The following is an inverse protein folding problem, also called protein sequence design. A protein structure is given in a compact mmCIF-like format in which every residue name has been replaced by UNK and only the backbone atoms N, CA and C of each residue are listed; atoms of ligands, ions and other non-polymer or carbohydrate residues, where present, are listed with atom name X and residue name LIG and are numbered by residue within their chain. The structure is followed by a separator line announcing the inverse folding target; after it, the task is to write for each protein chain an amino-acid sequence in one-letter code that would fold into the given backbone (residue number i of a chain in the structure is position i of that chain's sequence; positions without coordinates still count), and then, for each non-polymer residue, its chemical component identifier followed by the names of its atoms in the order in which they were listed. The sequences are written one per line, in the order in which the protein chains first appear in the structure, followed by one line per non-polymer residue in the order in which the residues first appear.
data_IF_023401396134
#
_entry.id   IF_023401396134
#
_cell.length_a   1.000
_cell.length_b   1.000
_cell.length_c   1.000
_cell.angle_alpha   90.00
_cell.angle_beta   90.00
_cell.angle_gamma   90.00
#
_symmetry.space_group_name_H-M   'P 1'
#
loop_
_entity.id
_entity.type
_entity.pdbx_description
1 polymer ?
#
# COMPACT_ATOMS: atom_id res chain seq x y z
N UNK A 1 48.62 14.02 46.29
CA UNK A 1 48.84 14.53 44.71
C UNK A 1 47.29 14.36 44.32
N UNK A 2 46.69 15.50 44.39
CA UNK A 2 45.39 15.42 44.09
C UNK A 2 44.93 17.05 42.78
N UNK A 3 46.05 16.45 42.30
CA UNK A 3 46.63 17.75 41.13
C UNK A 3 45.04 17.87 40.12
N UNK A 4 44.50 17.14 40.10
CA UNK A 4 43.50 17.17 38.86
C UNK A 4 41.98 16.20 39.78
N UNK A 5 41.58 16.97 40.59
CA UNK A 5 40.49 16.85 40.77
C UNK A 5 39.65 17.08 40.51
N UNK A 6 39.48 17.95 39.20
CA UNK A 6 38.24 18.38 38.13
C UNK A 6 39.07 17.97 36.65
N UNK A 7 38.73 16.93 35.99
CA UNK A 7 39.34 16.75 34.52
C UNK A 7 37.63 17.04 33.86
N UNK A 8 37.73 17.19 32.56
CA UNK A 8 36.78 17.67 31.39
C UNK A 8 36.66 16.17 30.85
N UNK A 9 37.39 15.18 30.70
CA UNK A 9 37.43 13.94 30.19
C UNK A 9 36.72 14.39 28.31
N UNK A 10 37.43 15.40 28.13
CA UNK A 10 36.55 15.90 26.32
C UNK A 10 36.75 14.74 25.68
N UNK A 11 37.75 14.74 25.60
CA UNK A 11 38.33 13.46 24.52
C UNK A 11 37.93 12.00 24.65
N UNK A 12 37.70 11.45 26.00
CA UNK A 12 36.65 10.11 26.38
C UNK A 12 35.25 10.59 26.01
N UNK A 13 34.77 11.48 26.22
CA UNK A 13 33.06 11.75 25.80
C UNK A 13 33.04 11.55 24.33
N UNK A 14 34.33 12.35 23.45
CA UNK A 14 33.78 12.40 22.20
C UNK A 14 33.95 11.42 21.27
N UNK A 15 34.84 10.53 21.60
CA UNK A 15 35.29 9.30 20.88
C UNK A 15 33.70 8.36 21.21
N UNK A 16 33.64 8.65 22.42
CA UNK A 16 32.49 7.40 22.72
C UNK A 16 31.16 8.24 21.95
N UNK A 17 31.03 9.42 21.84
CA UNK A 17 29.96 10.38 20.46
C UNK A 17 30.30 10.07 19.36
N UNK A 18 31.15 9.42 19.15
CA UNK A 18 31.85 9.21 17.82
C UNK A 18 31.30 7.73 17.89
N UNK A 19 31.64 7.01 18.55
CA UNK A 19 31.00 5.48 18.56
C UNK A 19 29.61 5.27 18.51
N UNK A 20 28.83 5.94 18.98
CA UNK A 20 27.35 6.25 19.22
C UNK A 20 26.66 6.65 17.68
N UNK A 21 27.86 7.53 16.88
CA UNK A 21 26.97 8.00 15.81
C UNK A 21 27.30 6.72 14.82
N UNK A 22 28.25 6.57 15.02
CA UNK A 22 28.51 4.92 13.64
C UNK A 22 27.04 4.04 14.20
N UNK A 23 27.15 3.88 14.81
CA UNK A 23 25.60 2.94 15.65
C UNK A 23 24.31 3.21 14.99
N UNK A 24 23.57 4.88 15.29
CA UNK A 24 23.05 5.58 14.22
C UNK A 24 23.21 5.46 13.09
N UNK A 25 23.70 5.39 12.32
CA UNK A 25 24.53 5.45 10.71
C UNK A 25 23.56 4.01 10.11
N UNK A 26 24.26 3.07 11.26
CA UNK A 26 23.30 1.89 10.95
C UNK A 26 21.88 1.42 10.96
N UNK A 27 21.66 2.78 11.97
CA UNK A 27 20.41 2.21 12.93
C UNK A 27 19.39 2.94 11.19
N UNK A 28 19.53 4.25 10.99
CA UNK A 28 18.86 5.37 9.93
C UNK A 28 18.92 4.51 8.76
N UNK A 29 20.11 3.48 8.39
CA UNK A 29 20.19 2.49 7.23
C UNK A 29 19.34 1.83 7.11
N UNK A 30 18.88 0.84 7.94
CA UNK A 30 18.44 -0.30 8.29
C UNK A 30 16.99 0.36 8.20
N UNK A 31 16.45 1.92 8.58
CA UNK A 31 15.28 2.41 8.71
C UNK A 31 14.53 2.35 7.46
N UNK A 32 15.81 3.36 6.59
CA UNK A 32 15.67 3.54 5.07
C UNK A 32 15.10 2.51 4.11
N UNK A 33 15.79 1.36 4.09
CA UNK A 33 15.36 0.16 3.63
C UNK A 33 14.22 -0.33 3.85
N UNK A 34 13.87 0.06 5.18
CA UNK A 34 12.69 -0.83 5.94
C UNK A 34 11.16 0.37 5.24
N UNK A 35 11.55 1.77 5.18
CA UNK A 35 10.63 2.53 4.66
C UNK A 35 10.67 2.49 2.84
N UNK A 36 11.27 2.01 2.47
CA UNK A 36 11.30 1.87 0.99
C UNK A 36 11.07 0.89 1.02
N UNK A 37 10.67 -0.38 1.23
CA UNK A 37 10.49 -1.43 1.00
C UNK A 37 8.54 -1.47 1.87
N UNK A 38 8.58 -0.69 2.78
CA UNK A 38 7.13 -0.49 2.84
C UNK A 38 6.75 0.66 1.56
N UNK A 39 7.57 1.51 1.16
CA UNK A 39 6.86 2.24 -0.24
C UNK A 39 6.47 1.49 -1.27
N UNK A 40 7.50 0.78 -1.23
CA UNK A 40 7.06 -0.41 -2.76
C UNK A 40 6.19 -1.16 -2.33
N UNK A 41 5.78 -1.81 -1.25
CA UNK A 41 4.44 -2.79 -0.84
C UNK A 41 3.32 -1.97 -1.29
N UNK A 42 3.23 -0.49 -0.70
CA UNK A 42 2.02 0.11 -1.03
C UNK A 42 1.67 0.59 -2.08
N UNK A 43 2.73 0.66 -3.65
CA UNK A 43 2.61 1.13 -4.75
C UNK A 43 2.28 -0.81 -4.97
N UNK A 44 2.71 -1.49 -4.80
CA UNK A 44 1.98 -3.02 -5.20
C UNK A 44 1.00 -3.57 -4.72
N UNK A 45 -0.01 -2.94 -3.59
CA UNK A 45 -0.77 -3.21 -3.20
C UNK A 45 -1.93 -2.47 -3.89
N UNK A 46 -2.10 -1.15 -4.56
CA UNK A 46 -2.17 -0.48 -5.13
C UNK A 46 -2.97 -1.22 -6.38
N UNK A 47 -1.64 -1.55 -7.28
CA UNK A 47 -1.71 -2.19 -8.60
C UNK A 47 -2.38 -3.53 -8.75
N UNK A 48 -2.06 -4.39 -7.08
CA UNK A 48 -2.90 -5.23 -7.44
C UNK A 48 -4.33 -5.40 -7.00
N UNK A 49 -4.79 -4.36 -5.60
CA UNK A 49 -6.28 -4.24 -5.85
C UNK A 49 -7.24 -3.55 -6.95
N UNK A 50 -6.55 -3.09 -7.61
CA UNK A 50 -7.35 -2.19 -9.35
C UNK A 50 -7.64 -3.98 -10.12
N UNK A 51 -6.08 -4.43 -10.28
CA UNK A 51 -5.88 -5.78 -10.84
C UNK A 51 -7.53 -6.89 -10.19
N UNK A 52 -7.50 -6.30 -8.89
CA UNK A 52 -9.02 -7.84 -8.23
C UNK A 52 -9.97 -6.41 -8.72
N UNK A 53 -10.34 -5.27 -8.39
CA UNK A 53 -11.33 -4.49 -8.73
C UNK A 53 -12.02 -4.81 -10.37
N UNK A 54 -10.66 -5.18 -11.23
CA UNK A 54 -11.43 -5.24 -12.44
C UNK A 54 -11.68 -6.40 -12.37
N UNK A 55 -10.99 -7.59 -12.41
CA UNK A 55 -11.50 -9.44 -12.32
C UNK A 55 -12.90 -9.08 -11.41
N UNK A 56 -13.19 -8.08 -10.72
CA UNK A 56 -14.87 -8.30 -10.06
C UNK A 56 -15.45 -7.94 -11.02
N UNK A 57 -15.49 -6.47 -11.22
CA UNK A 57 -16.57 -6.25 -12.33
C UNK A 57 -16.72 -6.84 -13.52
N UNK A 58 -15.40 -7.53 -14.10
CA UNK A 58 -15.71 -8.16 -15.46
C UNK A 58 -16.24 -9.74 -14.83
N UNK A 59 -16.22 -10.10 -14.08
CA UNK A 59 -16.86 -11.55 -13.96
C UNK A 59 -18.63 -11.01 -13.16
N UNK A 60 -18.54 -9.51 -12.49
CA UNK A 60 -19.99 -9.56 -12.34
C UNK A 60 -20.93 -9.39 -13.45
N UNK A 61 -20.03 -8.57 -14.70
CA UNK A 61 -20.79 -8.47 -15.71
C UNK A 61 -21.21 -10.02 -16.84
N UNK A 62 -20.02 -10.29 -16.04
CA UNK A 62 -20.12 -12.01 -17.30
C UNK A 62 -21.51 -13.02 -17.00
N UNK A 63 -21.25 -12.71 -15.39
CA UNK A 63 -22.30 -13.57 -13.98
C UNK A 63 -23.55 -13.22 -14.06
N UNK A 64 -23.36 -12.13 -13.38
CA UNK A 64 -24.96 -11.56 -13.09
C UNK A 64 -25.70 -10.76 -14.28
N UNK A 65 -25.29 -10.52 -14.96
CA UNK A 65 -25.95 -9.37 -16.21
C UNK A 65 -26.51 -10.34 -17.34
N UNK A 66 -26.75 -11.52 -17.44
CA UNK A 66 -27.05 -11.67 -18.27
C UNK A 66 -27.99 -13.12 -18.04
N UNK A 67 -29.39 -13.07 -18.26
CA UNK A 67 -30.02 -13.74 -17.67
C UNK A 67 -29.82 -15.42 -18.87
N UNK A 68 -30.18 -16.37 -17.99
CA UNK A 68 -30.50 -17.69 -18.69
C UNK A 68 -30.69 -17.53 -20.29
N UNK A 69 -31.91 -16.63 -20.51
CA UNK A 69 -32.54 -15.98 -21.85
C UNK A 69 -32.11 -15.01 -22.70
N UNK A 70 -30.39 -14.40 -22.44
CA UNK A 70 -29.92 -13.56 -22.78
C UNK A 70 -30.92 -12.16 -22.42
N UNK A 71 -31.44 -12.18 -21.43
CA UNK A 71 -32.01 -10.82 -21.42
C UNK A 71 -31.29 -9.96 -20.30
N UNK A 72 -30.91 -8.74 -19.96
CA UNK A 72 -30.43 -7.72 -19.26
C UNK A 72 -30.90 -7.86 -18.36
N UNK A 73 -30.30 -8.23 -17.13
CA UNK A 73 -30.97 -8.31 -15.60
C UNK A 73 -30.54 -6.88 -14.63
N UNK A 74 -31.46 -6.27 -13.83
CA UNK A 74 -31.21 -4.89 -13.27
C UNK A 74 -30.46 -5.02 -12.22
N UNK A 75 -29.24 -6.38 -12.62
CA UNK A 75 -28.14 -6.32 -11.72
C UNK A 75 -26.62 -5.44 -11.72
N UNK A 76 -27.39 -4.33 -12.51
CA UNK A 76 -26.31 -3.53 -12.53
C UNK A 76 -25.46 -2.32 -10.76
N UNK A 77 -27.15 -2.79 -10.33
CA UNK A 77 -27.28 -2.03 -8.59
C UNK A 77 -25.74 -2.31 -8.14
N UNK A 78 -25.22 -4.21 -8.10
CA UNK A 78 -24.52 -4.54 -7.00
C UNK A 78 -22.85 -4.29 -7.21
N UNK A 79 -22.24 -3.56 -8.55
CA UNK A 79 -21.44 -3.30 -8.82
C UNK A 79 -20.22 -2.65 -7.87
N UNK A 80 -21.64 -1.32 -7.10
CA UNK A 80 -20.68 -0.40 -6.35
C UNK A 80 -19.85 -0.95 -5.02
N UNK A 81 -21.28 -2.31 -4.39
CA UNK A 81 -20.94 -3.15 -3.06
C UNK A 81 -19.93 -4.05 -3.16
N UNK A 82 -19.56 -4.54 -4.18
CA UNK A 82 -18.48 -5.39 -4.65
C UNK A 82 -17.49 -4.52 -4.72
N UNK A 83 -17.24 -3.06 -5.43
CA UNK A 83 -16.21 -2.57 -5.74
C UNK A 83 -16.12 -1.65 -4.02
N UNK A 84 -16.81 -1.59 -3.21
CA UNK A 84 -16.34 -1.27 -1.91
C UNK A 84 -15.67 -2.48 -0.88
N UNK A 85 -16.20 -3.96 -1.16
CA UNK A 85 -15.26 -4.94 -0.65
C UNK A 85 -14.02 -4.84 -0.85
N UNK A 86 -13.67 -4.71 -2.02
CA UNK A 86 -12.62 -4.96 -2.64
C UNK A 86 -11.46 -3.89 -1.97
N UNK A 87 -12.26 -2.16 -1.95
CA UNK A 87 -11.36 -1.19 -1.70
C UNK A 87 -11.28 -1.23 0.13
N UNK A 88 -11.69 -2.08 0.93
CA UNK A 88 -11.86 -2.71 2.43
C UNK A 88 -11.19 -3.32 2.60
N UNK A 89 -11.00 -4.24 1.60
CA UNK A 89 -10.45 -5.46 2.08
C UNK A 89 -8.93 -4.88 2.17
N UNK A 90 -7.97 -5.31 2.82
CA UNK A 90 -6.47 -5.49 2.93
C UNK A 90 -5.93 -6.48 1.78
N UNK A 91 -4.87 -5.91 0.99
CA UNK A 91 -4.90 -6.89 -0.42
C UNK A 91 -4.24 -7.64 0.18
N UNK A 92 -3.19 -7.72 1.02
CA UNK A 92 -1.95 -9.08 1.62
C UNK A 92 -2.77 -9.72 2.78
N UNK A 93 -3.99 -9.53 2.95
CA UNK A 93 -4.76 -10.13 3.65
C UNK A 93 -5.31 -12.00 3.18
N UNK A 94 -5.31 -11.90 1.84
CA UNK A 94 -6.16 -12.85 0.82
C UNK A 94 -4.99 -12.81 -0.38
N UNK A 95 -4.55 -12.06 -0.98
CA UNK A 95 -3.72 -12.10 -2.17
C UNK A 95 -2.31 -13.18 -2.57
N UNK A 96 -1.94 -13.85 -1.37
CA UNK A 96 -1.35 -14.96 -1.49
C UNK A 96 -2.22 -16.26 -2.20
N UNK A 97 -3.55 -16.18 -1.60
CA UNK A 97 -4.45 -17.50 -2.22
C UNK A 97 -5.56 -16.75 -2.63
N UNK A 98 -5.81 -16.11 -3.60
CA UNK A 98 -6.97 -15.20 -3.93
C UNK A 98 -8.13 -15.85 -4.27
N UNK A 99 -8.26 -17.15 -4.22
CA UNK A 99 -9.24 -18.01 -5.20
C UNK A 99 -9.34 -19.00 -3.55
N UNK A 100 -8.81 -18.99 -2.39
CA UNK A 100 -9.27 -19.21 -1.04
C UNK A 100 -10.78 -18.81 -0.48
N UNK A 101 -11.35 -19.84 -0.79
CA UNK A 101 -13.25 -19.30 -0.09
C UNK A 101 -13.14 -19.02 1.51
N UNK A 102 -12.25 -19.27 2.38
CA UNK A 102 -11.89 -19.55 3.17
C UNK A 102 -11.35 -17.73 3.84
N UNK A 103 -11.41 -16.71 2.75
CA UNK A 103 -10.54 -15.63 3.25
C UNK A 103 -11.56 -15.10 2.63
N UNK A 104 -11.33 -13.79 3.62
CA UNK A 104 -12.26 -12.47 3.97
C UNK A 104 -12.98 -11.77 2.50
N UNK A 105 -12.34 -11.78 1.16
CA UNK A 105 -12.59 -10.93 0.10
C UNK A 105 -13.83 -12.56 -0.41
N UNK A 106 -13.23 -13.52 -0.70
CA UNK A 106 -14.21 -14.21 -1.40
C UNK A 106 -16.07 -14.62 -0.23
N UNK A 107 -15.44 -14.52 1.01
CA UNK A 107 -16.69 -14.55 2.20
C UNK A 107 -17.67 -12.98 1.94
N UNK A 108 -16.73 -12.06 1.91
CA UNK A 108 -17.59 -11.26 1.72
C UNK A 108 -18.15 -10.49 0.47
N UNK A 109 -17.86 -11.22 -0.53
CA UNK A 109 -18.62 -10.72 -1.57
C UNK A 109 -19.62 -11.76 -1.83
N UNK A 110 -19.59 -13.00 -1.16
CA UNK A 110 -20.97 -13.71 -1.05
C UNK A 110 -21.74 -13.48 -0.17
N UNK A 111 -21.57 -12.70 0.78
CA UNK A 111 -22.39 -11.91 1.91
C UNK A 111 -22.66 -11.02 1.65
N UNK A 112 -22.75 -9.96 0.58
CA UNK A 112 -22.83 -9.36 -0.33
C UNK A 112 -24.29 -9.26 -1.24
N UNK A 113 -23.87 -10.61 -2.16
CA UNK A 113 -25.01 -11.07 -3.07
C UNK A 113 -26.14 -11.56 -2.44
N UNK A 114 -25.64 -12.66 -1.56
CA UNK A 114 -26.56 -13.22 -0.54
C UNK A 114 -27.19 -11.95 -0.01
N UNK A 115 -26.94 -10.91 0.20
CA UNK A 115 -28.03 -10.26 1.26
C UNK A 115 -28.95 -9.42 0.28
N UNK A 116 -28.07 -8.92 -1.19
CA UNK A 116 -29.07 -8.64 -2.03
C UNK A 116 -29.77 -9.10 -2.73
N UNK A 117 -30.03 -10.69 -3.26
CA UNK A 117 -31.19 -11.75 -2.89
C UNK A 117 -31.97 -11.66 -2.31
N UNK A 118 -32.00 -11.40 -0.69
CA UNK A 118 -33.18 -11.79 0.27
C UNK A 118 -33.84 -10.02 -0.49
N UNK A 119 -33.07 -8.78 -0.35
CA UNK A 119 -34.04 -7.92 -0.75
C UNK A 119 -34.87 -7.49 -2.11
N UNK A 120 -34.63 -8.34 -3.11
CA UNK A 120 -35.44 -8.12 -3.87
C UNK A 120 -36.61 -8.90 -3.86
N UNK A 121 -37.59 -9.15 -5.28
CA UNK A 121 -38.54 -9.77 -5.24
C UNK A 121 -38.08 -11.32 -5.13
N UNK A 122 -39.17 -11.91 -5.57
CA UNK A 122 -39.09 -13.52 -5.14
C UNK A 122 -38.13 -14.24 -6.52
N UNK A 123 -38.73 -13.84 -7.46
CA UNK A 123 -38.01 -14.26 -8.48
C UNK A 123 -37.07 -13.98 -9.30
N UNK A 124 -36.81 -12.20 -9.21
CA UNK A 124 -35.91 -12.19 -9.14
C UNK A 124 -34.57 -12.11 -7.97
N UNK A 125 -34.63 -12.58 -7.01
CA UNK A 125 -34.19 -12.77 -5.77
C UNK A 125 -33.33 -13.87 -6.30
N UNK A 126 -34.62 -15.51 -6.54
CA UNK A 126 -33.77 -17.06 -6.60
C UNK A 126 -32.92 -16.73 -7.62
N UNK A 127 -33.12 -15.87 -9.07
CA UNK A 127 -32.71 -16.05 -9.80
C UNK A 127 -30.95 -15.43 -9.75
N UNK A 128 -30.60 -13.99 -8.63
CA UNK A 128 -29.54 -13.82 -8.80
C UNK A 128 -28.73 -14.89 -7.66
N UNK A 129 -29.41 -15.63 -6.51
CA UNK A 129 -29.00 -16.64 -5.64
C UNK A 129 -29.00 -18.00 -6.61
N UNK A 130 -29.33 -17.93 -7.68
CA UNK A 130 -28.27 -19.28 -8.41
C UNK A 130 -27.82 -18.94 -9.11
N UNK A 131 -27.23 -17.61 -9.29
CA UNK A 131 -25.82 -17.80 -10.36
C UNK A 131 -24.56 -17.37 -9.15
N UNK A 132 -24.81 -17.17 -7.64
CA UNK A 132 -23.32 -17.35 -6.50
C UNK A 132 -22.35 -18.33 -7.11
N UNK A 133 -22.94 -19.53 -7.58
CA UNK A 133 -21.69 -20.56 -7.41
C UNK A 133 -21.11 -20.21 -8.65
N UNK A 134 -21.59 -19.69 -9.94
CA UNK A 134 -21.06 -19.40 -10.93
C UNK A 134 -20.32 -17.75 -11.03
N UNK A 135 -20.57 -16.99 -10.30
CA UNK A 135 -19.66 -16.26 -10.44
C UNK A 135 -18.54 -16.12 -9.17
N UNK A 136 -18.50 -17.21 -8.34
CA UNK A 136 -17.01 -17.68 -7.36
C UNK A 136 -16.75 -18.20 -8.06
N UNK A 137 -17.15 -19.32 -8.68
CA UNK A 137 -16.13 -20.20 -9.77
C UNK A 137 -15.42 -19.37 -10.99
N UNK A 138 -15.89 -18.35 -11.40
CA UNK A 138 -15.59 -17.72 -12.54
C UNK A 138 -14.60 -16.62 -11.68
N UNK A 139 -14.62 -16.23 -10.88
CA UNK A 139 -14.16 -15.08 -10.40
C UNK A 139 -12.72 -15.71 -9.40
N UNK A 140 -12.61 -17.12 -9.11
CA UNK A 140 -11.67 -17.73 -8.86
C UNK A 140 -11.03 -17.94 -10.09
N UNK A 141 -11.27 -18.77 -11.00
CA UNK A 141 -10.49 -19.26 -12.09
C UNK A 141 -9.69 -18.11 -12.66
N UNK A 142 -10.86 -16.04 -12.53
CA UNK A 142 -9.52 -15.04 -13.22
C UNK A 142 -8.52 -15.01 -11.96
N UNK A 143 -8.49 -14.92 -10.93
CA UNK A 143 -8.22 -14.29 -9.79
C UNK A 143 -6.90 -15.06 -9.82
N UNK A 144 -7.01 -16.42 -9.56
CA UNK A 144 -5.79 -17.67 -9.87
C UNK A 144 -4.71 -17.14 -11.49
N UNK A 145 -5.56 -16.24 -13.09
CA UNK A 145 -4.92 -16.33 -14.23
C UNK A 145 -4.40 -14.34 -13.82
N UNK A 146 -4.90 -13.52 -13.33
CA UNK A 146 -4.34 -12.49 -13.70
C UNK A 146 -3.81 -11.61 -12.43
N UNK A 147 -4.24 -12.37 -10.80
CA UNK A 147 -2.80 -11.99 -9.75
C UNK A 147 -1.29 -12.38 -10.00
N UNK A 148 -1.00 -13.66 -10.44
CA UNK A 148 0.49 -13.79 -10.78
C UNK A 148 0.50 -13.07 -12.13
N UNK A 149 -0.03 -12.81 -13.53
CA UNK A 149 0.23 -12.29 -14.00
C UNK A 149 0.73 -10.56 -14.02
N UNK A 150 0.08 -10.59 -13.07
CA UNK A 150 0.02 -8.70 -12.44
C UNK A 150 1.05 -8.49 -11.25
N UNK A 151 2.00 -9.36 -10.83
CA UNK A 151 3.22 -9.34 -9.95
C UNK A 151 3.95 -9.36 -10.96
N UNK A 152 4.15 -10.67 -12.21
CA UNK A 152 5.13 -10.30 -13.07
C UNK A 152 5.21 -9.24 -14.08
N UNK A 153 3.66 -8.15 -14.38
CA UNK A 153 4.35 -7.27 -14.67
C UNK A 153 4.62 -6.06 -13.63
N UNK A 154 4.32 -6.27 -12.68
CA UNK A 154 5.07 -5.37 -11.84
C UNK A 154 6.59 -5.48 -11.46
N UNK A 155 7.16 -6.63 -11.82
CA UNK A 155 8.59 -7.11 -11.39
C UNK A 155 9.10 -6.20 -12.76
N UNK A 156 8.40 -6.60 -13.72
CA UNK A 156 8.99 -5.91 -15.06
C UNK A 156 8.94 -4.34 -15.08
N UNK A 157 8.21 -3.41 -13.90
CA UNK A 157 7.97 -2.04 -14.13
C UNK A 157 6.86 -1.68 -14.72
N UNK A 158 5.70 -2.65 -15.21
CA UNK A 158 4.58 -2.26 -16.22
C UNK A 158 3.84 -1.97 -14.91
N UNK A 159 3.41 -0.84 -14.70
CA UNK A 159 2.46 -0.72 -13.67
C UNK A 159 1.03 0.09 -14.18
N UNK A 160 -0.07 -0.75 -13.29
CA UNK A 160 -1.49 0.32 -13.87
C UNK A 160 -1.03 1.62 -13.10
N UNK A 161 -1.15 1.70 -11.86
CA UNK A 161 -1.40 2.39 -11.25
C UNK A 161 0.10 3.19 -10.93
N UNK A 162 0.36 4.36 -11.37
CA UNK A 162 2.27 4.73 -10.77
C UNK A 162 2.70 5.09 -9.57
N UNK A 163 3.75 5.08 -9.29
CA UNK A 163 4.38 5.02 -8.05
C UNK A 163 4.16 6.38 -7.42
N UNK A 164 2.81 6.63 -6.48
CA UNK A 164 2.73 7.81 -5.66
C UNK A 164 4.14 8.42 -4.73
N UNK A 165 4.91 7.94 -4.65
CA UNK A 165 5.80 8.33 -3.60
C UNK A 165 7.08 9.95 -4.93
N UNK A 166 6.42 9.70 -6.55
CA UNK A 166 7.33 10.31 -7.33
C UNK A 166 6.60 11.96 -7.12
N UNK A 167 5.10 11.40 -6.35
CA UNK A 167 4.38 13.09 -6.25
C UNK A 167 4.78 13.57 -4.64
N UNK A 168 5.74 12.89 -3.65
CA UNK A 168 5.88 13.30 -2.50
C UNK A 168 7.10 14.10 -2.33
N UNK A 169 7.21 14.93 -1.41
CA UNK A 169 8.27 16.01 -1.29
C UNK A 169 9.37 14.75 -0.49
N UNK A 170 9.27 13.64 0.14
CA UNK A 170 10.15 12.44 0.65
C UNK A 170 10.73 11.98 -0.55
N UNK A 171 10.46 12.05 -1.89
CA UNK A 171 10.94 11.49 -2.88
C UNK A 171 12.35 11.44 -3.25
N UNK A 172 13.26 12.26 -2.20
CA UNK A 172 14.63 12.33 -2.63
C UNK A 172 15.17 10.91 -1.78
N UNK A 173 14.30 10.77 -0.61
CA UNK A 173 15.04 9.73 0.20
C UNK A 173 14.80 8.53 -0.55
N UNK A 174 13.80 7.91 -1.46
CA UNK A 174 13.76 6.95 -1.90
C UNK A 174 14.31 7.05 -3.15
N UNK A 175 15.01 7.85 -3.59
CA UNK A 175 15.55 8.10 -4.58
C UNK A 175 17.46 7.66 -4.22
N UNK A 176 17.20 8.31 -3.23
CA UNK A 176 19.06 7.64 -2.90
C UNK A 176 18.86 6.47 -2.32
N UNK A 177 18.24 5.45 -1.78
CA UNK A 177 18.03 4.21 -1.07
C UNK A 177 17.82 3.26 -2.78
N UNK A 178 17.21 3.67 -3.74
CA UNK A 178 16.27 3.21 -4.57
C UNK A 178 17.71 3.30 -6.30
N UNK A 179 17.55 4.40 -6.02
CA UNK A 179 18.31 4.93 -7.64
C UNK A 179 19.73 4.98 -7.25
N UNK A 180 20.43 5.88 -6.16
CA UNK A 180 21.62 6.10 -6.11
C UNK A 180 22.50 5.29 -5.18
N UNK A 181 22.22 4.67 -4.22
CA UNK A 181 22.63 3.10 -3.75
C UNK A 181 22.08 1.76 -4.37
N UNK A 182 20.86 2.01 -5.39
CA UNK A 182 21.15 0.63 -5.95
C UNK A 182 20.82 -0.43 -5.01
N UNK A 183 19.88 -0.28 -3.93
CA UNK A 183 19.24 -1.14 -2.84
C UNK A 183 17.95 -2.14 -3.51
N UNK A 184 17.90 -2.63 -3.64
CA UNK A 184 16.87 -3.65 -4.45
C UNK A 184 15.73 -3.65 -4.07
N UNK A 185 14.82 -3.96 -4.15
CA UNK A 185 13.29 -4.81 -3.44
C UNK A 185 13.28 -5.85 -2.93
N UNK A 186 13.07 -6.24 -1.83
CA UNK A 186 13.15 -7.54 -1.53
C UNK A 186 12.19 -8.50 -1.23
N UNK A 187 12.77 -9.69 -1.79
CA UNK A 187 11.68 -10.36 -1.66
C UNK A 187 12.71 -11.67 -1.60
N UNK A 188 11.58 -13.13 -1.18
CA UNK A 188 12.22 -14.23 -0.81
C UNK A 188 12.64 -14.84 -2.29
N UNK A 189 11.88 -14.72 -3.60
CA UNK A 189 12.66 -14.75 -4.86
C UNK A 189 13.67 -14.79 -5.58
N UNK A 190 14.54 -13.59 -4.65
CA UNK A 190 15.74 -13.31 -4.98
C UNK A 190 16.73 -13.60 -4.34
N UNK A 191 18.01 -13.64 -4.30
CA UNK A 191 19.13 -13.88 -3.50
C UNK A 191 19.31 -13.07 -2.54
N UNK A 192 19.49 -11.53 -3.42
CA UNK A 192 19.81 -10.55 -2.41
C UNK A 192 19.28 -10.70 -0.70
N UNK A 193 20.17 -10.25 0.16
CA UNK A 193 20.25 -10.27 1.29
C UNK A 193 19.73 -9.21 1.73
N UNK A 194 19.16 -8.81 2.74
CA UNK A 194 18.51 -7.21 3.53
C UNK A 194 19.85 -6.76 3.90
N UNK A 195 20.89 -7.48 4.55
CA UNK A 195 22.39 -7.06 4.74
C UNK A 195 23.12 -6.03 3.57
N UNK A 196 23.04 -6.40 2.17
CA UNK A 196 23.74 -6.07 1.57
C UNK A 196 22.94 -4.61 0.62
N UNK A 197 21.70 -4.44 0.89
CA UNK A 197 21.01 -3.44 0.60
C UNK A 197 21.26 -2.31 1.60
N UNK A 198 21.65 -2.57 3.21
CA UNK A 198 21.71 -1.77 4.25
C UNK A 198 22.95 -1.30 4.53
N UNK A 199 24.10 -2.38 3.93
CA UNK A 199 25.25 -1.72 3.28
C UNK A 199 25.67 -0.45 2.96
N UNK A 200 24.81 -0.82 1.72
CA UNK A 200 24.66 0.05 0.21
C UNK A 200 24.38 1.49 0.47
N UNK A 201 23.47 1.37 1.23
CA UNK A 201 22.77 2.80 2.00
C UNK A 201 23.63 3.75 3.34
N UNK A 202 24.21 2.79 4.15
CA UNK A 202 25.11 3.03 5.07
C UNK A 202 26.34 3.15 3.91
N UNK A 203 26.89 3.48 2.96
CA UNK A 203 27.94 3.89 2.45
C UNK A 203 27.55 4.98 1.56
N UNK A 204 26.50 5.18 1.44
CA UNK A 204 26.06 6.57 0.72
C UNK A 204 25.74 7.60 1.81
N UNK A 205 25.92 7.12 2.81
CA UNK A 205 25.47 8.07 3.75
C UNK A 205 26.85 8.75 4.14
N UNK A 206 27.88 7.64 4.29
CA UNK A 206 29.34 7.67 4.63
C UNK A 206 29.90 8.51 3.62
N UNK A 207 29.69 8.65 2.41
CA UNK A 207 29.86 9.84 1.25
C UNK A 207 29.17 10.56 1.30
N UNK A 208 28.59 10.91 2.60
CA UNK A 208 28.15 12.37 2.60
C UNK A 208 26.45 12.80 1.71
N UNK A 209 26.25 11.49 1.06
CA UNK A 209 25.06 12.13 0.34
C UNK A 209 23.39 12.64 0.67
N UNK A 210 23.77 12.20 2.31
CA UNK A 210 22.12 12.60 2.86
C UNK A 210 21.55 14.27 2.72
N UNK A 211 22.78 14.89 2.95
CA UNK A 211 23.27 16.59 2.69
C UNK A 211 22.10 16.60 1.99
N UNK A 212 22.15 16.26 0.18
CA UNK A 212 21.49 16.80 -0.44
C UNK A 212 20.10 16.55 -0.72
N UNK A 213 19.65 15.30 0.13
CA UNK A 213 18.80 14.64 0.12
C UNK A 213 17.53 15.37 1.37
N UNK A 214 18.23 16.18 2.34
CA UNK A 214 17.20 16.71 2.92
C UNK A 214 16.95 17.72 2.76
N UNK A 215 17.90 18.55 1.99
CA UNK A 215 17.56 19.84 1.61
C UNK A 215 16.67 19.76 0.32
N UNK A 216 16.75 18.26 -0.89
CA UNK A 216 15.66 18.61 -1.22
C UNK A 216 14.12 18.07 -0.66
N UNK A 217 14.39 17.35 -0.07
CA UNK A 217 13.16 17.01 1.09
C UNK A 217 12.55 18.57 1.69
N UNK A 218 13.60 19.46 1.69
CA UNK A 218 12.78 20.60 2.44
C UNK A 218 12.62 21.72 1.74
N UNK A 219 13.28 22.02 0.09
CA UNK A 219 13.04 22.59 -0.76
C UNK A 219 11.96 23.51 -1.17
N UNK A 220 10.75 22.98 -0.52
CA UNK A 220 9.39 23.94 -1.00
C UNK A 220 9.16 24.45 0.68
N UNK A 221 9.97 24.49 1.69
CA UNK A 221 10.05 24.64 2.84
C UNK A 221 10.26 26.17 3.19
N UNK A 222 9.66 27.34 3.90
CA UNK A 222 9.92 28.40 4.02
C UNK A 222 9.92 28.87 5.54
N UNK A 223 10.25 27.90 6.15
CA UNK A 223 10.45 28.29 7.63
C UNK A 223 10.04 28.39 8.54
N UNK A 224 8.37 28.11 8.20
CA UNK A 224 7.46 28.31 8.87
C UNK A 224 6.35 27.10 9.02
N UNK A 225 5.23 27.33 10.13
CA UNK A 225 4.55 26.19 10.51
C UNK A 225 3.34 26.13 9.71
N UNK A 226 2.74 24.96 9.43
CA UNK A 226 1.73 24.55 8.73
C UNK A 226 0.54 25.38 8.56
N UNK A 227 -0.42 25.53 8.33
CA UNK A 227 -2.19 26.31 7.42
C UNK A 227 -3.01 26.48 8.96
N UNK A 228 -2.69 25.95 10.06
CA UNK A 228 -3.25 26.37 11.16
C UNK A 228 -2.70 27.24 11.88
N UNK A 229 -2.22 28.05 11.02
CA UNK A 229 -1.65 29.70 12.06
C UNK A 229 -2.41 30.60 10.98
N UNK A 230 -3.71 31.10 11.55
CA UNK A 230 -4.45 32.43 10.43
C UNK A 230 -3.21 33.63 10.06
N UNK A 231 -3.06 33.40 8.78
CA UNK A 231 -2.09 34.36 8.08
C UNK A 231 -2.31 34.82 6.75
N UNK A 232 -2.29 35.86 6.13
CA UNK A 232 -2.79 36.34 4.72
C UNK A 232 -2.21 35.91 3.30
N UNK A 233 -0.86 35.11 4.03
CA UNK A 233 -0.22 33.99 2.52
C UNK A 233 0.21 32.97 2.93
N UNK A 234 -0.02 32.02 2.17
CA UNK A 234 0.06 30.05 2.12
C UNK A 234 1.37 29.88 2.96
N UNK A 235 1.51 29.13 3.33
CA UNK A 235 2.82 28.71 4.37
C UNK A 235 3.65 27.68 3.37
N UNK A 236 3.45 27.37 2.02
CA UNK A 236 3.84 26.27 0.75
C UNK A 236 3.21 27.01 -0.22
N UNK A 237 3.92 27.70 -1.26
CA UNK A 237 3.22 27.46 -2.56
C UNK A 237 2.99 26.02 -3.57
N UNK A 238 3.30 25.10 -3.14
CA UNK A 238 3.13 23.38 -3.40
C UNK A 238 1.36 23.70 -3.40
N UNK A 239 0.70 23.08 -4.44
CA UNK A 239 -0.69 22.26 -4.52
C UNK A 239 -0.93 21.43 -2.92
N UNK A 240 -1.31 21.89 -2.10
CA UNK A 240 -2.07 21.06 -1.34
C UNK A 240 -2.99 19.81 -1.70
N UNK A 241 -2.84 19.05 -2.03
CA UNK A 241 -4.10 17.95 -2.50
C UNK A 241 -4.50 16.70 -1.92
N UNK A 242 -5.45 16.87 -0.85
CA UNK A 242 -5.71 16.43 0.14
C UNK A 242 -6.37 14.74 -0.41
N UNK A 243 -6.77 15.10 -1.61
CA UNK A 243 -7.42 13.66 -2.12
C UNK A 243 -6.26 12.94 -2.09
N UNK A 244 -4.72 13.45 -1.81
CA UNK A 244 -3.81 11.80 -2.07
C UNK A 244 -3.47 11.61 -0.32
N UNK A 245 -4.45 11.93 0.66
CA UNK A 245 -4.25 12.04 1.93
C UNK A 245 -5.04 11.25 2.24
N UNK A 246 -5.81 10.62 1.70
CA UNK A 246 -7.06 9.24 2.02
C UNK A 246 -6.31 8.33 2.47
N UNK A 247 -4.89 8.46 3.00
CA UNK A 247 -4.19 7.19 4.03
C UNK A 247 -5.14 7.36 4.72
N UNK A 248 -5.45 8.55 5.70
CA UNK A 248 -6.21 8.14 6.59
C UNK A 248 -7.50 8.53 7.32
N UNK A 249 -8.27 7.87 5.75
CA UNK A 249 -9.61 7.85 6.27
C UNK A 249 -10.04 6.72 7.33
N UNK A 250 -11.14 7.26 8.30
CA UNK A 250 -11.08 6.02 9.10
C UNK A 250 -12.37 5.38 8.94
N UNK A 251 -11.76 4.50 8.09
CA UNK A 251 -12.58 3.21 7.25
C UNK A 251 -12.14 1.88 8.31
N UNK A 252 -12.79 1.71 9.48
CA UNK A 252 -12.62 0.85 9.65
C UNK A 252 -11.99 -0.26 9.58
N UNK A 253 -10.83 -1.44 10.19
CA UNK A 253 -10.66 -2.31 9.51
C UNK A 253 -11.72 -3.48 9.54
N UNK A 254 -12.39 -4.16 8.63
CA UNK A 254 -13.04 -4.87 8.72
C UNK A 254 -12.31 -5.76 9.20
N UNK A 255 -12.93 -7.15 10.63
CA UNK A 255 -11.88 -7.66 11.50
C UNK A 255 -11.29 -8.71 9.72
N UNK A 256 -10.06 -9.34 9.71
CA UNK A 256 -9.67 -10.01 9.05
C UNK A 256 -10.36 -11.91 9.02
N UNK A 257 -11.25 -11.61 10.23
CA UNK A 257 -11.74 -13.17 10.55
C UNK A 257 -12.72 -12.86 10.83
N UNK A 258 -13.39 -12.27 10.95
CA UNK A 258 -15.19 -12.31 11.27
C UNK A 258 -15.77 -11.19 9.78
N UNK A 259 -16.85 -12.49 9.11
CA UNK A 259 -17.73 -12.10 8.25
C UNK A 259 -18.99 -11.41 8.89
N UNK A 260 -18.49 -10.28 9.25
CA UNK A 260 -19.58 -9.11 10.63
C UNK A 260 -18.98 -8.14 10.48
N UNK A 261 -18.52 -7.49 9.08
CA UNK A 261 -18.12 -6.16 8.81
C UNK A 261 -19.39 -5.54 8.28
N UNK A 262 -20.56 -5.21 8.98
CA UNK A 262 -21.43 -4.33 8.44
C UNK A 262 -21.38 -3.26 8.35
N UNK A 263 -21.20 -2.52 6.55
CA UNK A 263 -21.03 -1.53 6.41
C UNK A 263 -22.30 -0.50 6.49
N UNK A 264 -22.64 0.23 7.68
CA UNK A 264 -23.09 1.07 8.50
C UNK A 264 -22.56 2.48 8.29
N UNK A 265 -23.57 3.44 7.23
CA UNK A 265 -23.45 4.40 6.89
C UNK A 265 -23.59 5.15 8.25
#
# INVERSE_FOLDING_TARGET
QHNQDVNSLGLISARKSAEAVEILKLMVSTYMVGLCQALDLRHLEENLREVVKHAVMQTARKTLYTAEDGAMLESRFCEKELLQVVECQPVFSYIDDPANPSYALLLQLREVLVDKSLNKSEEDGYAVFKRIPVFQEELQRRLREEVPRARERFDKGDYLVPHRIKRCRTYPVYQLVRSEAGAAFLTGEKQVSPGECVEKVLDAIAEGKLGGVLTGCLATWRGTAGPFTPRPDVSSSAHCNPDTWNWFDNVRSPSATSGRGYWTQ
#
